data_IF_120221620128
#
_entry.id   IF_120221620128
#
_cell.length_a   1.000
_cell.length_b   1.000
_cell.length_c   1.000
_cell.angle_alpha   90.00
_cell.angle_beta   90.00
_cell.angle_gamma   90.00
#
_symmetry.space_group_name_H-M   'P 1'
#
loop_
_entity.id
_entity.type
_entity.pdbx_description
1 polymer ?
#
# COMPACT_ATOMS: atom_id res chain seq x y z
N UNK A 1 9.79 -43.58 34.57
CA UNK A 1 10.28 -42.52 34.09
C UNK A 1 10.37 -41.60 32.96
N UNK A 2 9.35 -41.00 32.79
CA UNK A 2 9.73 -39.99 31.54
C UNK A 2 9.78 -38.61 31.84
N UNK A 3 11.22 -38.52 31.20
CA UNK A 3 12.46 -37.31 31.18
C UNK A 3 11.52 -36.13 30.86
N UNK A 4 11.51 -35.27 31.53
CA UNK A 4 11.51 -33.70 31.47
C UNK A 4 11.57 -32.92 30.69
N UNK A 5 12.58 -33.03 30.11
CA UNK A 5 13.33 -32.30 29.42
C UNK A 5 13.05 -31.76 27.92
N UNK A 6 11.65 -32.97 27.42
CA UNK A 6 11.01 -32.23 26.14
C UNK A 6 10.42 -31.00 26.12
N UNK A 7 9.51 -30.47 26.91
CA UNK A 7 8.59 -29.37 26.55
C UNK A 7 9.43 -28.25 26.43
N UNK A 8 10.80 -28.03 26.38
CA UNK A 8 11.12 -26.39 26.33
C UNK A 8 11.85 -26.02 25.06
N UNK A 9 11.22 -26.57 23.81
CA UNK A 9 11.67 -26.22 22.56
C UNK A 9 11.28 -25.71 21.68
N UNK A 10 9.84 -26.11 21.94
CA UNK A 10 8.73 -25.75 20.79
C UNK A 10 8.29 -24.14 20.97
N UNK A 11 8.58 -23.50 22.78
CA UNK A 11 7.84 -22.13 22.44
C UNK A 11 8.86 -20.79 21.99
N UNK A 12 10.36 -21.35 21.25
CA UNK A 12 11.25 -20.15 20.84
C UNK A 12 11.13 -19.80 19.36
N UNK A 13 10.07 -20.67 18.20
CA UNK A 13 10.28 -20.72 17.18
C UNK A 13 8.92 -19.92 16.50
N UNK A 14 8.01 -19.77 17.10
CA UNK A 14 6.88 -19.28 17.14
C UNK A 14 6.86 -17.91 17.24
N UNK A 15 7.77 -17.37 18.08
CA UNK A 15 8.00 -15.73 18.04
C UNK A 15 8.29 -15.04 17.06
N UNK A 16 9.68 -15.98 16.22
CA UNK A 16 10.56 -14.80 15.04
C UNK A 16 9.20 -15.08 14.17
N UNK A 17 8.33 -15.85 14.08
CA UNK A 17 7.58 -16.31 12.46
C UNK A 17 6.22 -14.91 12.40
N UNK A 18 6.37 -14.41 14.03
CA UNK A 18 5.35 -13.01 13.55
C UNK A 18 6.29 -11.83 13.41
N UNK A 19 7.58 -11.35 13.26
CA UNK A 19 7.82 -10.21 12.89
C UNK A 19 7.86 -10.00 11.22
N UNK A 20 7.62 -11.36 10.84
CA UNK A 20 7.77 -10.94 9.21
C UNK A 20 6.24 -10.78 8.46
N UNK A 21 5.65 -11.00 9.42
CA UNK A 21 4.30 -10.72 8.83
C UNK A 21 3.80 -9.51 8.34
N UNK A 22 3.89 -8.50 9.19
CA UNK A 22 3.89 -6.67 9.28
C UNK A 22 4.41 -5.98 7.99
N UNK A 23 4.73 -6.51 6.82
CA UNK A 23 5.53 -6.10 5.83
C UNK A 23 4.16 -5.85 4.78
N UNK A 24 3.19 -6.40 4.42
CA UNK A 24 2.39 -6.77 3.18
C UNK A 24 0.95 -5.96 4.44
N UNK A 25 0.84 -4.75 5.05
CA UNK A 25 -0.68 -4.46 5.38
C UNK A 25 -0.68 -3.43 4.87
N UNK A 26 -2.09 -2.73 4.77
CA UNK A 26 -2.24 -1.34 4.60
C UNK A 26 -2.07 -0.50 5.90
N UNK A 27 -1.44 0.86 5.76
CA UNK A 27 -1.21 1.69 6.63
C UNK A 27 -1.51 2.83 6.60
N UNK A 28 -2.25 3.85 7.57
CA UNK A 28 -2.40 4.71 7.30
C UNK A 28 -1.62 5.93 6.99
N UNK A 29 -1.83 6.36 5.64
CA UNK A 29 -1.09 7.17 5.53
C UNK A 29 -1.66 9.18 5.38
N UNK A 30 -2.83 9.25 4.93
CA UNK A 30 -3.47 10.96 4.98
C UNK A 30 -5.28 10.49 5.22
N UNK A 31 -5.59 11.83 5.36
CA UNK A 31 -6.97 11.77 4.83
C UNK A 31 -6.70 13.06 3.46
N UNK A 32 -7.81 12.02 2.52
CA UNK A 32 -7.97 12.94 1.26
C UNK A 32 -9.02 13.95 1.10
N UNK A 33 -9.65 14.43 0.20
CA UNK A 33 -10.76 15.44 -0.07
C UNK A 33 -11.98 14.59 0.55
N UNK A 34 -12.79 15.17 0.99
CA UNK A 34 -14.20 15.07 1.51
C UNK A 34 -13.65 13.68 3.13
N UNK A 35 -12.77 13.70 3.31
CA UNK A 35 -12.33 12.83 4.60
C UNK A 35 -12.65 11.09 4.00
N UNK A 36 -11.95 11.05 2.76
CA UNK A 36 -11.61 9.72 2.24
C UNK A 36 -10.40 9.84 3.31
N UNK A 37 -10.04 8.20 3.58
CA UNK A 37 -9.27 7.75 4.23
C UNK A 37 -8.26 6.43 3.17
N UNK A 38 -6.65 7.66 2.77
CA UNK A 38 -5.73 6.88 2.25
C UNK A 38 -4.92 6.13 3.07
N UNK A 39 -4.51 4.32 2.55
CA UNK A 39 -3.97 4.24 3.07
C UNK A 39 -2.46 3.75 2.24
N UNK A 40 -1.50 2.82 2.52
CA UNK A 40 -0.37 2.83 1.41
C UNK A 40 0.06 1.23 2.32
N UNK A 41 0.52 0.80 1.02
CA UNK A 41 0.87 -0.52 1.33
C UNK A 41 2.54 -1.08 0.34
N UNK A 42 3.32 -0.72 1.33
CA UNK A 42 4.67 -0.95 0.35
C UNK A 42 4.57 -2.51 -0.25
N UNK A 43 5.22 -2.63 -1.52
CA UNK A 43 5.39 -3.75 -2.26
C UNK A 43 7.09 -3.89 -2.19
N UNK A 44 7.69 -3.60 -3.46
CA UNK A 44 9.36 -3.76 -3.18
C UNK A 44 10.28 -2.50 -3.65
N UNK A 45 11.67 -2.06 -3.64
CA UNK A 45 11.99 -1.27 -3.97
C UNK A 45 13.35 -2.07 -4.75
N UNK A 46 13.34 -1.51 -6.04
CA UNK A 46 14.65 -1.92 -6.71
C UNK A 46 14.91 -0.81 -7.41
N UNK A 47 16.42 -0.71 -6.88
CA UNK A 47 17.27 0.23 -7.21
C UNK A 47 16.19 1.70 -6.70
N UNK A 48 16.37 2.66 -7.77
CA UNK A 48 15.60 3.76 -7.71
C UNK A 48 14.00 3.83 -7.78
N UNK A 49 13.42 2.63 -8.16
CA UNK A 49 12.29 2.21 -7.80
C UNK A 49 11.40 1.89 -6.77
N UNK A 50 10.53 2.47 -6.22
CA UNK A 50 9.49 1.82 -5.31
C UNK A 50 8.20 1.64 -5.93
N UNK A 51 7.93 0.49 -5.54
CA UNK A 51 6.56 -0.28 -6.06
C UNK A 51 5.61 -0.48 -4.68
N UNK A 52 4.14 0.50 -4.81
CA UNK A 52 3.13 0.40 -3.77
C UNK A 52 1.55 0.59 -4.09
N UNK A 53 1.13 -0.35 -3.46
CA UNK A 53 -0.17 -0.49 -3.48
C UNK A 53 -0.74 1.72 -2.59
N UNK A 54 -1.38 2.29 -2.89
CA UNK A 54 -2.77 2.80 -2.25
C UNK A 54 -3.91 2.93 -2.61
N UNK A 55 -4.78 2.87 -1.43
CA UNK A 55 -6.16 2.43 -0.95
C UNK A 55 -6.75 3.57 -0.87
N UNK A 56 -8.05 4.11 -1.29
CA UNK A 56 -8.60 4.81 -1.28
C UNK A 56 -9.93 4.17 -0.87
N UNK A 57 -10.03 4.60 0.85
CA UNK A 57 -11.48 4.38 1.17
C UNK A 57 -12.55 5.91 1.20
N UNK A 58 -13.42 5.19 0.75
CA UNK A 58 -14.92 6.07 0.77
C UNK A 58 -15.49 6.11 1.67
N UNK A 59 -16.30 7.59 2.15
CA UNK A 59 -17.56 7.62 2.52
C UNK A 59 -18.53 7.18 2.37
N UNK A 60 -19.66 6.46 2.49
CA UNK A 60 -21.30 6.77 1.87
C UNK A 60 -21.36 7.97 1.49
N UNK A 61 -20.77 9.23 2.03
CA UNK A 61 -21.57 10.77 1.63
C UNK A 61 -20.29 11.29 0.47
N UNK A 62 -19.39 10.63 0.42
CA UNK A 62 -18.59 11.21 -0.80
C UNK A 62 -18.82 10.23 -2.31
N UNK A 63 -18.87 9.05 -1.71
CA UNK A 63 -19.18 7.95 -3.32
C UNK A 63 -19.93 6.69 -2.26
N UNK A 64 -21.61 6.49 -2.72
CA UNK A 64 -22.14 5.68 -2.12
C UNK A 64 -22.17 4.54 -3.24
N UNK A 65 -21.72 4.65 -4.17
CA UNK A 65 -21.04 2.97 -4.59
C UNK A 65 -20.00 2.46 -4.44
N UNK A 66 -18.99 3.43 -4.09
CA UNK A 66 -18.14 2.53 -3.68
C UNK A 66 -17.05 2.49 -2.58
N UNK A 67 -16.90 1.53 -2.00
CA UNK A 67 -16.04 1.08 -0.62
C UNK A 67 -15.02 2.03 -0.67
N UNK A 68 -13.98 1.03 -1.64
CA UNK A 68 -13.08 1.82 -1.66
C UNK A 68 -11.91 1.34 -3.14
N UNK A 69 -10.95 1.99 -3.38
CA UNK A 69 -10.14 2.06 -4.47
C UNK A 69 -8.89 1.91 -4.47
N UNK A 70 -8.22 1.01 -4.77
CA UNK A 70 -6.80 0.66 -4.55
C UNK A 70 -5.92 1.16 -5.96
N UNK A 71 -5.24 1.56 -5.94
CA UNK A 71 -3.95 2.18 -6.75
C UNK A 71 -2.53 1.62 -6.98
N UNK A 72 -2.54 0.79 -7.40
CA UNK A 72 -0.44 0.11 -8.17
C UNK A 72 0.24 1.49 -8.48
N UNK A 73 1.37 1.75 -7.98
CA UNK A 73 2.18 3.26 -8.46
C UNK A 73 3.36 3.09 -8.30
N UNK A 74 4.45 3.36 -8.82
CA UNK A 74 5.47 3.02 -9.23
C UNK A 74 6.35 4.43 -9.01
N UNK A 75 7.02 5.11 -8.09
CA UNK A 75 7.74 6.11 -7.70
C UNK A 75 9.28 5.97 -8.35
N UNK A 76 10.09 6.41 -9.22
CA UNK A 76 11.19 6.91 -9.94
C UNK A 76 12.02 8.06 -8.00
N UNK A 77 12.81 7.37 -7.64
CA UNK A 77 13.42 8.31 -6.38
C UNK A 77 14.07 9.54 -7.33
N UNK A 78 14.47 9.68 -8.54
CA UNK A 78 14.63 11.13 -9.49
C UNK A 78 13.67 12.01 -9.60
N UNK A 79 12.37 11.86 -8.18
CA UNK A 79 11.71 12.98 -8.36
C UNK A 79 10.16 13.10 -9.81
N UNK A 80 10.45 12.06 -9.81
CA UNK A 80 9.52 11.29 -11.37
C UNK A 80 8.52 10.25 -10.72
N UNK A 81 7.47 10.22 -10.48
CA UNK A 81 6.46 9.35 -10.36
C UNK A 81 5.49 8.83 -11.64
N UNK A 82 5.88 7.53 -11.55
CA UNK A 82 5.36 6.68 -12.92
C UNK A 82 4.05 6.43 -12.27
N UNK A 83 2.78 6.90 -12.57
CA UNK A 83 1.08 6.22 -12.07
C UNK A 83 1.15 4.70 -13.36
N UNK A 84 1.64 3.81 -12.84
CA UNK A 84 1.62 2.44 -13.21
C UNK A 84 0.38 2.26 -12.85
N UNK A 85 -1.01 2.47 -13.64
CA UNK A 85 -2.12 2.58 -13.99
C UNK A 85 -2.81 0.82 -13.90
N UNK A 86 -2.71 0.26 -12.62
CA UNK A 86 -3.46 -0.64 -12.10
C UNK A 86 -4.39 0.29 -11.17
N UNK A 87 -6.19 0.06 -11.60
CA UNK A 87 -6.93 0.38 -10.26
C UNK A 87 -7.52 -0.66 -10.50
N UNK A 88 -8.25 -1.35 -9.09
CA UNK A 88 -9.25 -1.59 -8.44
C UNK A 88 -9.92 -1.30 -7.48
N UNK A 89 -11.20 -1.57 -7.87
CA UNK A 89 -12.60 -0.35 -7.49
C UNK A 89 -13.39 -1.41 -6.97
N UNK A 90 -13.52 -1.56 -5.52
CA UNK A 90 -14.23 -2.78 -4.75
C UNK A 90 -15.78 -1.81 -4.94
N UNK A 91 -16.69 -2.62 -5.02
CA UNK A 91 -18.00 -1.69 -4.80
C UNK A 91 -19.11 -2.29 -4.04
N UNK A 92 -19.63 -1.39 -3.34
CA UNK A 92 -20.30 -1.68 -1.66
C UNK A 92 -21.27 -2.85 -2.12
N UNK A 93 -22.04 -2.86 -3.44
CA UNK A 93 -22.64 -4.31 -3.79
C UNK A 93 -22.18 -5.69 -3.68
N UNK A 94 -20.47 -5.72 -3.12
CA UNK A 94 -19.41 -6.12 -3.55
C UNK A 94 -18.76 -6.44 -5.03
N UNK A 95 -19.17 -6.07 -6.19
CA UNK A 95 -18.47 -6.15 -7.44
C UNK A 95 -17.23 -5.54 -7.00
N UNK A 96 -16.54 -6.26 -7.92
CA UNK A 96 -14.79 -5.73 -7.99
C UNK A 96 -14.29 -5.33 -9.60
N UNK A 97 -14.24 -3.87 -9.81
CA UNK A 97 -13.61 -3.58 -11.41
C UNK A 97 -12.34 -3.76 -10.81
N UNK A 98 -11.55 -4.08 -12.33
CA UNK A 98 -10.53 -3.82 -12.06
C UNK A 98 -10.05 -3.28 -13.67
N UNK A 99 -9.01 -2.33 -14.07
CA UNK A 99 -8.65 -1.75 -14.95
C UNK A 99 -7.14 -1.62 -15.07
N UNK A 100 -6.46 -2.19 -15.93
CA UNK A 100 -4.97 -2.02 -16.37
C UNK A 100 -5.25 -0.84 -17.64
N UNK A 101 -4.06 0.00 -17.46
CA UNK A 101 -4.68 0.71 -18.59
C UNK A 101 -2.55 0.91 -18.57
N UNK A 102 -2.61 0.30 -19.95
CA UNK A 102 -1.35 -0.06 -20.44
C UNK A 102 -0.27 1.26 -20.07
N UNK A 103 -0.59 2.34 -20.97
CA UNK A 103 0.00 3.87 -21.14
C UNK A 103 0.37 3.84 -20.11
N UNK A 104 1.73 3.69 -19.37
CA UNK A 104 2.97 4.20 -18.08
C UNK A 104 2.84 5.82 -19.07
N UNK A 105 2.83 6.64 -18.34
CA UNK A 105 3.22 7.72 -18.42
C UNK A 105 3.69 7.94 -17.13
N UNK A 106 5.15 8.43 -17.10
CA UNK A 106 6.02 8.79 -15.77
C UNK A 106 5.66 10.54 -15.70
N UNK A 107 5.08 11.17 -14.75
CA UNK A 107 4.42 12.67 -14.45
C UNK A 107 5.40 13.27 -13.03
N UNK A 108 6.10 14.23 -13.03
CA UNK A 108 7.05 14.89 -12.46
C UNK A 108 6.30 14.77 -11.08
N UNK A 109 6.93 14.84 -9.66
CA UNK A 109 6.02 14.86 -8.67
C UNK A 109 6.51 16.52 -8.35
N UNK A 110 5.39 16.89 -8.76
CA UNK A 110 5.71 18.61 -8.46
C UNK A 110 4.88 18.74 -7.42
N UNK A 111 3.94 18.24 -6.38
CA UNK A 111 4.06 18.80 -5.07
C UNK A 111 4.21 17.78 -4.16
N UNK A 112 5.01 17.88 -3.29
CA UNK A 112 5.77 16.86 -2.35
C UNK A 112 4.21 16.80 -1.11
N UNK A 113 3.45 17.47 -0.88
CA UNK A 113 2.06 16.97 -0.38
C UNK A 113 1.14 16.24 -0.95
N UNK A 114 1.07 16.02 -2.03
CA UNK A 114 0.46 15.30 -3.04
C UNK A 114 0.44 13.42 -2.35
N UNK A 115 -0.63 12.46 -2.66
CA UNK A 115 -0.43 11.39 -2.34
C UNK A 115 1.01 10.90 -2.81
N UNK A 116 1.32 10.91 -4.45
CA UNK A 116 2.53 10.37 -4.90
C UNK A 116 3.83 11.25 -3.94
N UNK A 117 3.65 12.15 -4.05
CA UNK A 117 4.58 12.87 -2.92
C UNK A 117 5.11 12.56 -1.16
N UNK A 118 4.29 12.37 -1.12
CA UNK A 118 4.15 11.75 0.81
C UNK A 118 5.06 10.40 0.54
N UNK A 119 4.65 9.58 -0.49
CA UNK A 119 5.27 8.31 -0.53
C UNK A 119 6.85 8.56 -1.02
N UNK A 120 6.83 9.65 -2.08
CA UNK A 120 8.20 10.27 -2.31
C UNK A 120 9.10 10.33 -0.78
N UNK A 121 8.65 11.13 -0.20
CA UNK A 121 9.35 11.42 0.79
C UNK A 121 9.75 10.49 1.77
N UNK A 122 8.86 9.51 2.18
CA UNK A 122 8.83 8.31 3.09
C UNK A 122 9.77 7.27 2.47
N UNK A 123 9.99 6.87 0.92
CA UNK A 123 10.52 5.37 0.63
C UNK A 123 12.11 5.90 -0.63
N UNK A 124 11.91 7.32 -0.76
CA UNK A 124 13.04 8.40 -1.65
C UNK A 124 13.90 9.08 -0.92
N UNK A 125 13.41 10.08 -0.22
CA UNK A 125 14.21 10.75 0.79
C UNK A 125 14.35 9.99 1.84
N UNK A 126 15.60 9.81 2.22
CA UNK A 126 15.96 9.50 3.44
C UNK A 126 16.07 10.78 4.57
#
# INVERSE_FOLDING_TARGET
>A
MISKHKLFVIGIFTSFSIYAQKTNEYKFLTKGQYNSKIYEKFETKDGDKVNLWHKVEESLENSPGIAFTEFYLQIDCKAKASILKTSITHWRDGTVQKLDDPSNKEVPITDLKSIPGLSYKKYCRK
#
